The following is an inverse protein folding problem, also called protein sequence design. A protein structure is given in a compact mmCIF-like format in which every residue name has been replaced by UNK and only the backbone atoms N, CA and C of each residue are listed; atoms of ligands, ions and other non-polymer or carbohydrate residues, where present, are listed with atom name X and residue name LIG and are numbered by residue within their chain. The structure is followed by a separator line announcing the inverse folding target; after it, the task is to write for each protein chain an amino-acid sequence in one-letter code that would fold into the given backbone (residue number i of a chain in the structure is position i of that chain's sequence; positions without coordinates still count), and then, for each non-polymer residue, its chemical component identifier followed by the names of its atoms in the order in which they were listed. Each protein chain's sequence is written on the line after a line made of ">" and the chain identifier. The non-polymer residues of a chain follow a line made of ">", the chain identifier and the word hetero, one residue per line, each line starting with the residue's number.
data_IF_709050722527
#
_entry.id   IF_709050722527
#
_cell.length_a   1.000
_cell.length_b   1.000
_cell.length_c   1.000
_cell.angle_alpha   90.00
_cell.angle_beta   90.00
_cell.angle_gamma   90.00
#
_symmetry.space_group_name_H-M   'P 1'
#
loop_
_entity.id
_entity.type
_entity.pdbx_description
1 polymer ?
#
# COMPACT_ATOMS: atom_id res chain seq x y z
N UNK A 1 9.83 -24.80 8.89
CA UNK A 1 8.96 -23.90 7.52
C UNK A 1 10.49 -23.35 7.08
N UNK A 2 9.91 -22.99 5.97
CA UNK A 2 10.75 -21.82 5.11
C UNK A 2 9.79 -20.97 3.76
N UNK A 3 9.83 -20.25 4.19
CA UNK A 3 9.04 -19.23 3.39
C UNK A 3 9.47 -18.17 2.41
N UNK A 4 9.43 -18.36 1.27
CA UNK A 4 9.64 -16.94 0.09
C UNK A 4 8.97 -15.77 -0.01
N UNK A 5 9.42 -14.80 0.18
CA UNK A 5 8.60 -13.29 0.30
C UNK A 5 8.95 -12.68 -0.77
N UNK A 6 8.07 -12.39 -2.30
CA UNK A 6 8.64 -11.60 -3.16
C UNK A 6 8.30 -9.93 -3.03
N UNK A 7 9.22 -9.86 -3.09
CA UNK A 7 8.96 -7.90 -2.81
C UNK A 7 9.58 -7.54 -1.32
N UNK A 8 10.50 -6.68 -1.14
CA UNK A 8 11.05 -5.70 -0.18
C UNK A 8 9.98 -4.23 0.27
N UNK A 9 8.96 -4.05 -0.02
CA UNK A 9 8.41 -2.55 0.09
C UNK A 9 8.04 -2.57 1.53
N UNK A 10 7.16 -3.05 1.99
CA UNK A 10 5.84 -3.04 3.34
C UNK A 10 5.53 -4.07 3.83
N UNK A 11 4.80 -4.95 2.73
CA UNK A 11 4.02 -6.36 3.43
C UNK A 11 5.30 -7.23 3.57
N UNK A 12 6.03 -7.51 2.64
CA UNK A 12 7.54 -8.46 2.94
C UNK A 12 8.29 -7.95 3.87
N UNK A 13 8.79 -7.20 4.44
CA UNK A 13 9.52 -6.88 5.54
C UNK A 13 8.63 -7.20 6.74
N UNK A 14 7.21 -6.29 6.49
CA UNK A 14 6.28 -6.80 7.78
C UNK A 14 6.22 -8.35 7.78
N UNK A 15 6.06 -9.16 7.17
CA UNK A 15 5.49 -10.59 7.12
C UNK A 15 6.72 -10.99 7.40
N UNK A 16 8.01 -10.87 7.06
CA UNK A 16 9.21 -11.60 7.34
C UNK A 16 9.38 -11.58 9.20
N UNK A 17 9.24 -10.51 9.72
CA UNK A 17 9.50 -9.56 11.18
C UNK A 17 8.29 -10.64 11.77
N UNK A 18 6.92 -11.07 11.34
CA UNK A 18 6.02 -11.93 12.29
C UNK A 18 6.41 -13.41 11.84
N UNK A 19 6.85 -14.28 10.79
CA UNK A 19 7.52 -15.11 10.15
C UNK A 19 8.38 -15.34 11.79
N UNK A 20 9.63 -14.62 11.79
CA UNK A 20 10.77 -14.79 13.01
C UNK A 20 10.07 -14.97 13.95
N UNK A 21 9.00 -13.88 14.58
CA UNK A 21 8.17 -14.24 15.84
C UNK A 21 7.84 -15.40 16.35
N UNK A 22 7.15 -16.47 14.68
CA UNK A 22 6.47 -17.71 15.32
C UNK A 22 7.67 -18.91 14.85
N UNK A 23 9.11 -18.34 14.92
CA UNK A 23 9.87 -19.06 14.23
C UNK A 23 10.24 -19.93 12.61
N UNK A 24 9.33 -19.09 11.92
CA UNK A 24 9.57 -19.50 10.46
C UNK A 24 10.66 -18.70 10.36
N UNK A 25 11.22 -19.33 9.62
CA UNK A 25 12.20 -18.60 8.43
C UNK A 25 12.11 -18.02 7.11
N UNK A 26 12.61 -16.82 7.18
CA UNK A 26 11.75 -15.94 5.54
C UNK A 26 13.08 -15.41 4.78
N UNK A 27 13.05 -15.97 3.81
CA UNK A 27 13.70 -15.29 2.70
C UNK A 27 12.74 -14.20 1.86
N UNK A 28 13.21 -13.22 1.62
CA UNK A 28 12.90 -11.77 1.11
C UNK A 28 13.36 -11.41 -0.28
N UNK A 29 12.87 -11.54 -1.39
CA UNK A 29 13.49 -10.96 -2.58
C UNK A 29 13.21 -10.50 -3.20
N UNK A 30 13.95 -9.41 -3.83
CA UNK A 30 13.45 -7.74 -3.98
C UNK A 30 14.51 -7.60 -5.35
N UNK A 31 13.25 -7.29 -6.48
CA UNK A 31 14.30 -6.81 -7.95
C UNK A 31 14.87 -5.38 -7.74
N UNK A 32 14.42 -4.36 -7.10
CA UNK A 32 15.79 -3.62 -6.77
C UNK A 32 17.33 -4.18 -6.45
N UNK A 33 18.26 -3.28 -6.96
CA UNK A 33 19.24 -3.76 -5.96
C UNK A 33 19.75 -3.06 -4.99
N UNK A 34 18.41 -2.26 -4.63
CA UNK A 34 18.84 -1.89 -2.89
C UNK A 34 17.10 -1.84 -2.86
N UNK A 35 16.92 -1.38 -1.16
CA UNK A 35 15.96 -1.00 -0.63
C UNK A 35 15.31 0.42 -1.04
N UNK A 36 14.23 0.54 -1.68
CA UNK A 36 13.95 1.52 -2.47
C UNK A 36 13.90 2.82 -1.69
N UNK A 37 14.55 4.11 -1.54
CA UNK A 37 14.21 5.24 -0.46
C UNK A 37 13.25 6.33 -1.29
N UNK A 38 12.62 7.00 -0.23
CA UNK A 38 11.87 8.09 -0.61
C UNK A 38 10.16 7.22 -1.02
N UNK A 39 9.34 8.36 -2.03
CA UNK A 39 7.80 7.75 -2.15
C UNK A 39 6.92 8.79 -1.03
N UNK A 40 5.62 8.67 -1.57
CA UNK A 40 4.83 9.46 -1.03
C UNK A 40 4.52 9.12 0.44
N UNK A 41 3.77 9.96 1.10
CA UNK A 41 3.28 9.70 2.28
C UNK A 41 1.98 8.77 2.31
N UNK A 42 2.22 8.65 4.07
CA UNK A 42 0.91 7.00 3.76
C UNK A 42 0.48 7.24 5.31
N UNK A 43 -0.52 6.56 5.67
CA UNK A 43 -1.06 6.73 6.85
C UNK A 43 -2.03 5.48 7.17
N UNK A 44 -1.73 5.26 8.73
CA UNK A 44 -1.98 4.33 9.97
C UNK A 44 -3.08 5.35 10.37
N UNK A 45 -4.91 4.04 9.97
CA UNK A 45 -5.58 5.18 10.69
C UNK A 45 -6.44 3.64 11.70
N UNK A 46 -6.91 4.52 12.61
CA UNK A 46 -7.73 3.49 13.92
C UNK A 46 -6.94 2.79 14.62
N UNK A 47 -8.00 1.97 15.27
CA UNK A 47 -6.79 0.66 16.21
C UNK A 47 -6.39 -0.20 16.03
N UNK A 48 -6.65 -1.33 14.80
CA UNK A 48 -6.63 -2.28 14.40
C UNK A 48 -4.82 -1.76 13.78
N UNK A 49 -5.02 -0.78 12.82
CA UNK A 49 -3.57 -0.56 13.09
C UNK A 49 -2.72 -0.24 13.63
N UNK A 50 -2.90 0.55 14.74
CA UNK A 50 -1.88 0.87 15.51
C UNK A 50 -1.88 -0.30 16.56
N UNK A 51 -2.29 -1.23 16.54
CA UNK A 51 -2.22 -2.40 17.31
C UNK A 51 -1.13 -3.08 16.71
N UNK A 52 -1.23 -3.05 15.59
CA UNK A 52 -0.34 -3.91 15.29
C UNK A 52 0.85 -3.12 14.99
N UNK A 53 1.30 -1.93 14.84
CA UNK A 53 2.30 -2.11 14.76
C UNK A 53 2.80 -1.63 16.12
N UNK A 54 1.88 -1.72 17.18
CA UNK A 54 2.52 -1.60 18.65
C UNK A 54 3.03 -3.14 19.11
N UNK A 55 2.36 -3.73 18.57
CA UNK A 55 2.67 -5.46 19.01
C UNK A 55 3.84 -5.73 18.10
N UNK A 56 4.09 -4.71 16.74
CA UNK A 56 5.63 -5.28 15.85
C UNK A 56 6.36 -4.56 16.43
N UNK A 57 6.08 -3.66 17.73
CA UNK A 57 7.43 -3.01 18.41
C UNK A 57 7.86 -2.18 17.48
N UNK A 58 7.11 -1.07 16.36
CA UNK A 58 7.71 -0.52 15.44
C UNK A 58 6.79 0.82 15.76
N UNK A 59 5.87 1.19 16.49
CA UNK A 59 4.85 1.69 16.64
C UNK A 59 5.82 3.40 16.85
N UNK A 60 6.42 3.06 17.92
CA UNK A 60 7.50 4.50 18.46
C UNK A 60 8.66 5.06 17.61
N UNK A 61 8.95 4.17 16.68
CA UNK A 61 10.38 4.32 15.66
C UNK A 61 9.44 5.05 14.22
N UNK A 62 8.14 4.76 14.22
CA UNK A 62 6.92 5.50 13.10
C UNK A 62 5.88 6.53 13.58
N UNK A 63 6.32 6.69 14.76
CA UNK A 63 5.71 7.94 15.46
C UNK A 63 7.03 8.78 15.25
N UNK A 64 8.20 8.29 15.64
CA UNK A 64 9.46 9.29 15.22
C UNK A 64 9.85 10.09 14.16
N UNK A 65 9.48 9.23 13.20
CA UNK A 65 9.53 9.57 11.95
C UNK A 65 8.15 10.26 11.17
N UNK A 66 6.92 10.67 11.96
CA UNK A 66 6.04 10.99 11.20
C UNK A 66 6.44 12.25 10.31
N UNK A 67 5.25 12.51 9.70
CA UNK A 67 5.21 13.96 8.61
C UNK A 67 4.63 14.97 10.04
N UNK A 68 4.81 16.25 9.52
CA UNK A 68 3.60 17.28 10.11
C UNK A 68 2.34 17.47 9.30
N UNK A 69 1.49 17.27 10.47
CA UNK A 69 0.11 17.27 9.73
C UNK A 69 0.07 18.84 9.82
N UNK A 70 -0.32 18.56 8.13
CA UNK A 70 -0.45 20.03 6.66
C UNK A 70 -2.13 20.18 6.40
N UNK A 71 -2.55 21.14 6.26
CA UNK A 71 -3.87 21.24 5.77
C UNK A 71 -3.92 20.93 4.16
N UNK A 72 -4.84 20.52 3.62
CA UNK A 72 -4.77 20.97 1.87
C UNK A 72 -5.91 22.02 1.47
N UNK A 73 -5.07 22.58 0.54
CA UNK A 73 -5.35 24.24 0.21
C UNK A 73 -5.81 23.49 -1.05
N UNK A 74 -6.60 23.93 -2.04
CA UNK A 74 -7.36 23.85 -3.00
C UNK A 74 -7.15 24.94 -4.12
N UNK A 75 -6.11 25.00 -5.01
CA UNK A 75 -6.32 26.66 -5.73
C UNK A 75 -6.61 26.12 -7.03
N UNK A 76 -7.94 27.55 -7.68
CA UNK A 76 -7.88 27.19 -8.78
C UNK A 76 -6.81 27.39 -10.01
N UNK A 77 -6.41 27.33 -11.29
CA UNK A 77 -5.21 27.85 -12.04
C UNK A 77 -5.10 29.29 -12.16
N UNK A 78 -5.99 30.02 -11.60
CA UNK A 78 -5.89 31.47 -11.45
C UNK A 78 -5.00 31.91 -9.90
N UNK A 79 -4.84 30.94 -9.12
CA UNK A 79 -4.26 30.93 -7.69
C UNK A 79 -5.14 31.27 -7.00
N UNK A 80 -5.77 31.33 -7.38
CA UNK A 80 -7.28 31.56 -5.88
C UNK A 80 -7.44 30.03 -4.87
N UNK A 81 -7.83 30.34 -3.83
CA UNK A 81 -8.45 29.33 -2.96
C UNK A 81 -9.52 29.11 -3.27
N UNK A 82 -10.21 27.96 -3.27
CA UNK A 82 -11.58 27.43 -3.37
C UNK A 82 -11.47 26.47 -2.59
N UNK A 83 -11.16 26.02 -1.88
CA UNK A 83 -10.90 25.50 -0.28
C UNK A 83 -9.89 24.78 0.37
N UNK A 84 -10.37 24.92 1.67
CA UNK A 84 -9.40 24.10 2.48
C UNK A 84 -9.38 22.98 3.37
N UNK A 85 -8.99 22.15 3.15
CA UNK A 85 -9.28 20.47 4.53
C UNK A 85 -8.52 20.89 5.26
N UNK A 86 -8.94 20.74 6.66
CA UNK A 86 -7.84 20.81 7.61
C UNK A 86 -6.84 19.25 7.50
N UNK A 87 -6.27 19.82 8.25
CA UNK A 87 -5.40 18.19 8.52
C UNK A 87 -5.71 16.99 9.61
N UNK A 88 -6.54 17.25 9.79
CA UNK A 88 -7.85 16.43 11.06
C UNK A 88 -8.43 15.19 10.12
N UNK A 89 -9.03 15.95 8.97
CA UNK A 89 -9.51 15.08 7.91
C UNK A 89 -8.68 14.51 7.27
N UNK A 90 -7.53 14.87 6.59
CA UNK A 90 -6.75 13.98 5.73
C UNK A 90 -6.01 13.53 6.49
N UNK A 91 -4.88 13.73 7.17
CA UNK A 91 -4.21 12.65 7.89
C UNK A 91 -4.69 11.96 8.75
N UNK A 92 -4.00 10.44 9.15
CA UNK A 92 -4.57 9.30 9.67
C UNK A 92 -3.69 9.50 11.01
N UNK A 93 -3.90 8.64 11.95
CA UNK A 93 -3.30 8.72 13.32
C UNK A 93 -2.26 9.18 13.20
N UNK A 94 -1.51 8.46 12.13
CA UNK A 94 0.11 8.37 12.00
C UNK A 94 -0.14 8.33 10.51
N UNK A 95 0.80 9.83 9.96
CA UNK A 95 1.51 10.11 8.78
C UNK A 95 2.95 9.96 8.85
N UNK A 96 3.52 9.06 7.47
CA UNK A 96 4.68 8.58 7.78
C UNK A 96 5.13 9.00 5.82
N UNK A 97 6.24 9.18 5.63
CA UNK A 97 6.70 8.95 4.37
C UNK A 97 7.06 6.93 4.10
N UNK A 98 6.47 6.69 2.66
CA UNK A 98 6.62 5.49 2.45
C UNK A 98 7.97 5.07 2.52
N UNK A 99 9.38 5.78 2.19
CA UNK A 99 10.72 5.40 2.44
C UNK A 99 10.77 5.09 4.01
N UNK A 100 10.40 5.73 4.68
CA UNK A 100 10.88 5.80 5.78
C UNK A 100 10.57 4.86 7.04
N UNK A 101 9.05 4.57 6.23
CA UNK A 101 8.37 3.44 6.76
C UNK A 101 8.91 2.19 6.14
N UNK A 102 9.04 1.91 5.07
CA UNK A 102 10.20 0.52 4.45
C UNK A 102 11.31 0.47 5.60
N UNK A 103 11.98 1.37 5.60
CA UNK A 103 13.28 1.54 6.15
C UNK A 103 13.21 0.76 7.38
N UNK A 104 12.08 1.24 8.45
CA UNK A 104 12.06 1.32 9.77
C UNK A 104 11.14 -0.95 9.64
N UNK A 105 10.74 -0.85 8.76
CA UNK A 105 10.22 -2.46 8.94
C UNK A 105 11.77 -2.97 8.16
N UNK A 106 12.33 -2.87 7.20
CA UNK A 106 13.58 -3.73 6.99
C UNK A 106 14.42 -4.14 7.71
N UNK A 107 14.85 -2.75 8.59
CA UNK A 107 15.26 -2.89 10.24
C UNK A 107 15.26 -3.47 11.05
N UNK A 108 13.76 -3.84 11.43
CA UNK A 108 13.24 -4.37 11.90
C UNK A 108 13.17 -6.13 12.30
N UNK A 109 13.36 -6.03 10.31
CA UNK A 109 13.75 -7.77 10.27
C UNK A 109 14.52 -8.21 9.65
N UNK A 110 15.50 -7.29 9.13
CA UNK A 110 17.17 -7.78 8.55
C UNK A 110 18.13 -8.52 9.51
N UNK A 111 17.73 -8.75 10.49
CA UNK A 111 18.83 -9.83 11.28
C UNK A 111 17.70 -11.50 11.45
N UNK A 112 16.92 -11.38 11.44
CA UNK A 112 16.36 -12.45 11.43
C UNK A 112 15.36 -13.13 10.14
N UNK A 113 15.48 -12.46 9.26
CA UNK A 113 15.42 -12.83 7.40
C UNK A 113 16.69 -12.87 6.73
N UNK A 114 16.37 -13.40 5.35
CA UNK A 114 17.17 -13.30 3.96
C UNK A 114 16.71 -12.44 3.52
N UNK A 115 18.01 -11.19 2.79
CA UNK A 115 17.20 -10.39 1.88
C UNK A 115 18.38 -10.64 0.39
N UNK A 116 17.50 -11.04 -0.08
CA UNK A 116 18.31 -11.69 -1.70
C UNK A 116 17.55 -10.01 -2.62
N UNK A 117 18.32 -8.93 -2.67
CA UNK A 117 18.27 -8.02 -3.64
C UNK A 117 19.12 -7.97 -5.09
N UNK A 118 18.43 -7.19 -5.76
CA UNK A 118 18.39 -7.07 -7.57
C UNK A 118 17.73 -8.79 -7.88
N UNK A 119 17.34 -9.44 -7.58
CA UNK A 119 16.77 -10.75 -8.20
C UNK A 119 15.30 -10.48 -7.83
N UNK A 120 14.10 -11.70 -8.76
CA UNK A 120 13.33 -11.51 -8.96
C UNK A 120 12.32 -13.18 -9.48
N UNK A 121 11.31 -13.67 -8.75
CA UNK A 121 10.90 -15.04 -8.96
C UNK A 121 10.65 -14.91 -10.72
N UNK A 122 11.23 -15.91 -11.28
CA UNK A 122 10.58 -15.89 -13.01
C UNK A 122 9.95 -17.38 -13.40
N UNK A 123 9.95 -18.57 -11.94
CA UNK A 123 8.69 -19.49 -12.11
C UNK A 123 8.50 -20.39 -11.12
N UNK A 124 7.86 -20.91 -10.74
CA UNK A 124 6.59 -21.31 -9.47
C UNK A 124 6.23 -22.80 -9.95
N UNK A 125 6.69 -24.14 -9.13
CA UNK A 125 6.17 -25.15 -9.60
C UNK A 125 6.26 -25.36 -8.08
N UNK A 126 4.85 -25.79 -7.90
CA UNK A 126 3.99 -26.22 -6.57
C UNK A 126 3.43 -27.81 -7.01
N UNK A 127 4.02 -28.68 -6.25
CA UNK A 127 3.84 -30.62 -6.22
C UNK A 127 3.22 -30.82 -5.13
N UNK A 128 2.68 -29.76 -3.98
CA UNK A 128 1.63 -30.28 -2.73
C UNK A 128 2.11 -30.52 -1.94
N UNK A 129 3.78 -31.07 -1.99
CA UNK A 129 5.08 -30.73 -0.90
C UNK A 129 5.35 -29.07 -0.09
N UNK A 130 6.10 -29.05 -1.72
CA UNK A 130 6.73 -27.76 -1.90
C UNK A 130 6.61 -26.70 -2.32
N UNK A 131 7.41 -25.53 -3.38
CA UNK A 131 7.17 -25.04 -4.57
C UNK A 131 8.82 -24.93 -4.59
N UNK A 132 8.65 -25.39 -5.74
CA UNK A 132 10.54 -25.20 -6.67
C UNK A 132 10.31 -23.70 -7.16
N UNK A 133 11.21 -23.14 -6.48
CA UNK A 133 11.25 -21.62 -7.61
C UNK A 133 12.46 -21.45 -8.13
N UNK A 134 12.39 -20.66 -9.31
CA UNK A 134 13.48 -20.19 -10.34
C UNK A 134 13.26 -18.95 -10.43
N UNK A 135 14.76 -18.34 -10.06
CA UNK A 135 15.20 -16.73 -10.19
C UNK A 135 15.79 -16.03 -11.35
N UNK A 136 15.59 -14.88 -11.35
CA UNK A 136 16.17 -14.53 -12.82
C UNK A 136 17.76 -14.28 -12.59
N UNK A 137 18.73 -14.03 -11.56
CA UNK A 137 19.78 -14.45 -11.05
C UNK A 137 20.49 -15.71 -10.26
N UNK A 138 19.40 -15.84 -9.31
CA UNK A 138 19.65 -16.72 -8.32
C UNK A 138 19.64 -18.09 -8.92
N UNK A 139 20.43 -19.45 -8.20
CA UNK A 139 19.92 -20.56 -8.63
C UNK A 139 18.76 -20.94 -7.76
N UNK A 140 18.39 -21.91 -9.07
CA UNK A 140 16.54 -22.52 -8.13
C UNK A 140 16.65 -22.86 -7.01
N UNK A 141 15.52 -22.67 -6.05
CA UNK A 141 15.46 -23.16 -4.47
C UNK A 141 13.91 -24.01 -4.55
N UNK A 142 13.91 -24.28 -2.87
CA UNK A 142 12.70 -24.85 -3.13
C UNK A 142 12.14 -24.50 -1.70
N UNK A 143 10.88 -24.28 -1.19
CA UNK A 143 10.23 -23.87 0.07
C UNK A 143 9.10 -24.38 0.54
N UNK A 144 8.34 -23.94 1.20
CA UNK A 144 7.34 -25.01 1.81
C UNK A 144 6.24 -24.13 1.38
N UNK A 145 6.46 -22.60 1.50
CA UNK A 145 5.23 -21.69 1.60
C UNK A 145 5.98 -20.51 0.09
N UNK A 146 5.62 -19.82 -0.74
CA UNK A 146 5.30 -18.44 -1.33
C UNK A 146 4.57 -17.57 -1.07
N UNK A 147 5.06 -16.34 -0.99
CA UNK A 147 4.26 -14.92 -0.42
C UNK A 147 4.70 -13.85 -1.60
N UNK A 148 3.55 -13.54 -2.67
CA UNK A 148 3.62 -12.72 -3.39
C UNK A 148 3.14 -11.09 -2.67
N UNK A 149 4.15 -10.49 -1.98
CA UNK A 149 4.23 -9.32 -1.60
C UNK A 149 4.92 -7.95 -2.46
N UNK A 150 4.57 -8.06 -4.06
CA UNK A 150 5.80 -7.63 -4.74
C UNK A 150 4.60 -6.51 -5.64
N UNK A 151 4.11 -6.52 -5.05
CA UNK A 151 2.92 -4.72 -5.03
C UNK A 151 1.53 -5.24 -5.94
N UNK A 152 1.17 -3.86 -6.78
CA UNK A 152 0.00 -3.60 -7.92
C UNK A 152 0.54 -4.55 -8.66
N UNK A 153 1.55 -4.34 -9.61
CA UNK A 153 2.14 -5.14 -11.18
C UNK A 153 2.77 -6.62 -10.62
N UNK A 154 2.28 -7.04 -9.24
CA UNK A 154 2.67 -8.32 -8.99
C UNK A 154 2.96 -9.68 -10.14
N UNK A 155 4.51 -9.71 -10.30
CA UNK A 155 4.90 -11.13 -11.12
C UNK A 155 4.14 -12.46 -10.33
N UNK A 156 4.28 -12.94 -8.92
CA UNK A 156 3.73 -13.85 -8.37
C UNK A 156 2.40 -14.31 -8.68
N UNK A 157 1.50 -13.16 -8.71
CA UNK A 157 0.14 -13.02 -9.11
C UNK A 157 0.23 -13.25 -10.68
N UNK A 158 1.11 -12.72 -11.46
CA UNK A 158 0.78 -13.36 -13.45
C UNK A 158 1.43 -14.34 -13.93
N UNK A 159 2.28 -15.15 -12.89
CA UNK A 159 2.76 -16.61 -12.51
C UNK A 159 1.56 -17.45 -12.21
N UNK A 160 1.22 -17.24 -11.14
CA UNK A 160 -0.92 -18.00 -10.76
C UNK A 160 -1.63 -17.84 -10.55
N UNK A 161 -1.94 -16.29 -11.09
CA UNK A 161 -3.04 -16.24 -11.59
C UNK A 161 -3.29 -15.36 -12.77
N UNK A 162 -2.87 -15.66 -13.89
CA UNK A 162 -2.62 -15.32 -15.21
C UNK A 162 -4.08 -14.37 -15.90
N UNK A 163 -5.46 -14.76 -15.43
CA UNK A 163 -6.40 -13.80 -15.75
C UNK A 163 -6.61 -12.47 -14.69
N UNK A 164 -5.84 -12.59 -13.78
CA UNK A 164 -6.54 -11.65 -12.77
C UNK A 164 -5.20 -10.29 -13.06
N UNK A 165 -5.60 -9.01 -13.62
CA UNK A 165 -5.06 -7.98 -13.73
C UNK A 165 -5.34 -6.82 -13.11
N UNK A 166 -4.30 -6.18 -13.06
CA UNK A 166 -5.28 -4.20 -12.32
C UNK A 166 -5.55 -4.21 -13.41
N UNK A 167 -7.56 -3.48 -13.05
CA UNK A 167 -8.03 -2.94 -13.28
C UNK A 167 -7.90 -1.20 -13.26
N UNK A 168 -7.72 -0.83 -14.45
CA UNK A 168 -7.55 0.90 -14.65
C UNK A 168 -9.11 1.61 -14.22
N UNK A 169 -8.76 2.60 -13.47
CA UNK A 169 -9.80 3.24 -13.09
C UNK A 169 -10.14 4.96 -13.25
N UNK A 170 -9.24 4.42 -14.80
CA UNK A 170 -10.00 6.00 -15.54
C UNK A 170 -8.55 7.40 -15.36
N UNK A 171 -8.08 6.89 -14.40
CA UNK A 171 -6.74 7.81 -14.13
C UNK A 171 -5.39 7.81 -13.75
N UNK A 172 -4.40 8.75 -13.88
CA UNK A 172 -2.96 8.26 -13.89
C UNK A 172 -2.38 9.20 -12.53
N UNK A 173 -1.14 8.61 -11.94
CA UNK A 173 -0.79 9.90 -11.12
C UNK A 173 0.74 9.84 -11.53
N UNK A 174 1.48 10.67 -11.03
CA UNK A 174 3.13 10.57 -11.19
C UNK A 174 3.84 10.91 -9.83
N UNK A 175 4.48 11.17 -9.40
CA UNK A 175 5.08 11.55 -8.17
C UNK A 175 6.42 11.56 -8.42
N UNK A 176 7.59 12.72 -8.17
CA UNK A 176 8.78 13.29 -8.13
C UNK A 176 8.96 14.02 -6.56
N UNK A 177 10.80 13.88 -6.91
CA UNK A 177 11.54 14.38 -5.25
C UNK A 177 10.90 16.37 -5.80
N UNK A 178 10.31 16.90 -4.51
CA UNK A 178 10.54 17.86 -4.76
C UNK A 178 10.22 18.79 -3.50
N UNK A 179 10.94 19.97 -3.17
CA UNK A 179 10.79 20.65 -1.76
C UNK A 179 9.69 21.63 -1.71
N UNK A 180 8.75 22.09 -2.79
CA UNK A 180 7.71 22.51 -2.66
C UNK A 180 6.58 21.53 -1.93
N UNK A 181 5.38 22.52 -1.62
CA UNK A 181 4.43 22.33 -0.59
C UNK A 181 3.28 21.34 -1.26
N UNK A 182 3.67 20.12 -1.15
CA UNK A 182 2.70 18.45 -1.81
C UNK A 182 1.38 19.05 -1.03
N UNK A 183 1.10 20.14 -0.25
CA UNK A 183 -0.29 20.08 -0.04
C UNK A 183 -0.99 21.37 -0.67
N UNK A 184 -0.27 22.22 -1.42
CA UNK A 184 -1.07 23.34 -2.06
C UNK A 184 -1.25 22.77 -3.46
N UNK A 185 -1.97 22.83 -3.53
CA UNK A 185 -3.20 21.72 -4.90
C UNK A 185 -4.01 22.77 -5.65
N UNK A 186 -2.95 22.55 -6.90
CA UNK A 186 -3.71 23.58 -8.13
C UNK A 186 -5.01 22.41 -8.90
N UNK A 187 -5.89 22.83 -8.87
CA UNK A 187 -7.19 22.19 -9.66
C UNK A 187 -7.40 22.24 -10.68
N UNK A 188 -8.10 21.83 -12.22
CA UNK A 188 -7.87 21.96 -13.33
C UNK A 188 -9.37 20.72 -13.27
N UNK A 189 -10.12 20.92 -14.60
CA UNK A 189 -11.64 19.99 -14.57
C UNK A 189 -9.93 18.78 -14.99
N UNK A 190 -10.59 17.44 -14.36
CA UNK A 190 -9.72 16.13 -14.53
C UNK A 190 -8.24 15.80 -13.59
N UNK A 191 -7.79 17.27 -13.47
CA UNK A 191 -6.42 17.53 -12.71
C UNK A 191 -5.88 17.89 -11.71
N UNK A 192 -5.37 17.19 -10.68
CA UNK A 192 -5.02 17.58 -9.62
C UNK A 192 -3.56 17.92 -9.47
N UNK A 193 -2.81 18.41 -9.01
CA UNK A 193 -1.25 18.46 -9.25
C UNK A 193 -0.83 19.35 -7.81
N UNK A 194 -0.20 19.28 -7.00
CA UNK A 194 0.83 19.56 -6.01
C UNK A 194 2.37 19.66 -6.22
N UNK A 195 3.34 20.32 -5.83
CA UNK A 195 4.77 20.11 -5.64
C UNK A 195 4.95 18.53 -5.73
N UNK A 196 5.80 17.97 -6.34
CA UNK A 196 6.10 16.76 -6.59
C UNK A 196 5.10 15.35 -6.57
N UNK A 197 3.71 16.02 -7.31
CA UNK A 197 2.79 14.84 -7.53
C UNK A 197 1.76 15.54 -8.31
N UNK A 198 1.27 14.58 -9.36
CA UNK A 198 0.13 14.91 -10.17
C UNK A 198 -0.59 13.67 -10.29
N UNK A 199 -1.92 14.05 -10.11
CA UNK A 199 -2.63 12.85 -10.92
C UNK A 199 -3.89 13.39 -11.37
N UNK A 200 -4.77 12.74 -12.92
CA UNK A 200 -5.07 13.64 -14.06
C UNK A 200 -5.26 12.17 -14.83
N UNK A 201 -7.34 12.26 -15.15
CA UNK A 201 -7.69 11.66 -15.93
C UNK A 201 -7.36 10.92 -17.37
N UNK A 202 -7.54 9.53 -17.91
CA UNK A 202 -6.78 9.00 -19.00
C UNK A 202 -6.87 10.12 -20.09
N UNK A 203 -7.82 11.35 -20.18
CA UNK A 203 -7.91 12.00 -21.51
C UNK A 203 -7.74 14.15 -21.28
N UNK A 204 -6.26 14.41 -20.76
CA UNK A 204 -6.48 15.94 -19.94
C UNK A 204 -5.68 16.45 -21.26
N UNK A 205 -5.96 17.90 -21.80
CA UNK A 205 -4.70 18.60 -22.64
C UNK A 205 -3.51 18.95 -22.08
N UNK A 206 -2.90 19.07 -23.02
CA UNK A 206 -1.10 18.65 -22.57
C UNK A 206 -0.42 19.76 -21.53
N UNK A 207 -1.40 20.59 -22.12
CA UNK A 207 -1.31 22.15 -21.52
C UNK A 207 -1.04 22.18 -19.80
N UNK A 208 -1.68 21.07 -19.53
CA UNK A 208 -2.04 20.98 -17.76
C UNK A 208 -1.36 20.06 -17.19
N UNK A 209 -0.24 19.67 -18.40
CA UNK A 209 0.81 18.43 -17.44
C UNK A 209 2.12 19.37 -17.12
N UNK A 210 2.47 18.94 -15.91
CA UNK A 210 4.27 19.75 -15.35
C UNK A 210 4.74 18.86 -16.00
N UNK A 211 5.75 19.58 -16.50
CA UNK A 211 6.56 19.48 -17.35
C UNK A 211 8.07 19.01 -16.69
N UNK A 212 7.57 18.35 -15.38
CA UNK A 212 8.53 17.72 -14.30
C UNK A 212 8.19 15.82 -15.16
N UNK A 213 6.99 16.22 -15.50
CA UNK A 213 6.50 14.52 -15.83
C UNK A 213 7.68 14.10 -16.71
N UNK A 214 8.61 14.59 -17.11
CA UNK A 214 9.53 13.91 -17.96
C UNK A 214 11.20 13.83 -17.23
N UNK A 215 11.34 13.88 -15.98
CA UNK A 215 12.41 14.20 -15.31
C UNK A 215 13.25 12.46 -15.00
N UNK A 216 14.03 12.82 -14.76
CA UNK A 216 14.49 11.68 -13.98
C UNK A 216 14.04 11.28 -12.92
N UNK A 217 13.78 9.88 -12.30
CA UNK A 217 13.40 9.95 -10.86
C UNK A 217 11.30 10.35 -10.85
N UNK A 218 10.96 10.07 -11.86
CA UNK A 218 9.39 10.36 -11.81
C UNK A 218 9.16 8.68 -11.49
N UNK A 219 8.12 8.41 -10.81
CA UNK A 219 7.31 7.99 -10.46
C UNK A 219 6.09 7.33 -11.57
N UNK A 220 5.58 6.82 -12.56
CA UNK A 220 4.18 7.32 -13.40
C UNK A 220 3.14 5.30 -12.76
N UNK A 221 1.92 5.71 -12.71
CA UNK A 221 1.60 4.53 -12.98
C UNK A 221 -0.01 4.89 -12.80
N UNK A 222 -1.22 4.02 -13.41
CA UNK A 222 -2.33 3.90 -13.51
C UNK A 222 -2.79 3.94 -11.89
N UNK A 223 -4.02 4.69 -12.14
CA UNK A 223 -4.72 4.31 -10.42
C UNK A 223 -5.83 2.78 -11.33
N UNK A 224 -5.07 1.95 -10.14
CA UNK A 224 -5.83 0.39 -11.06
C UNK A 224 -6.07 -0.45 -9.40
N UNK A 225 -7.28 -1.16 -9.25
CA UNK A 225 -7.72 -2.16 -8.41
C UNK A 225 -7.47 -3.53 -8.75
N UNK A 226 -7.10 -3.97 -7.84
CA UNK A 226 -6.80 -6.10 -7.67
C UNK A 226 -7.77 -6.56 -7.50
N UNK A 227 -9.08 -6.86 -8.20
CA UNK A 227 -10.11 -7.80 -7.17
C UNK A 227 -10.16 -8.95 -7.70
N UNK A 228 -9.63 -10.19 -6.87
CA UNK A 228 -9.18 -11.76 -6.66
C UNK A 228 -10.72 -12.30 -5.93
N UNK A 229 -11.16 -13.45 -6.52
CA UNK A 229 -12.13 -14.12 -5.83
C UNK A 229 -11.68 -15.10 -4.80
N UNK A 230 -10.27 -15.13 -5.08
CA UNK A 230 -9.51 -16.33 -3.83
C UNK A 230 -7.75 -15.27 -4.05
N UNK A 231 -6.69 -15.43 -3.36
CA UNK A 231 -5.36 -15.16 -3.52
C UNK A 231 -4.51 -16.21 -3.22
N UNK A 232 -5.02 -16.83 -2.88
CA UNK A 232 -3.99 -18.25 -2.97
C UNK A 232 -4.16 -19.75 -3.74
N UNK A 233 -3.61 -20.03 -3.97
CA UNK A 233 -3.82 -21.44 -5.18
C UNK A 233 -2.29 -22.35 -4.73
N UNK A 234 -2.75 -23.54 -3.95
CA UNK A 234 -2.05 -24.75 -3.36
C UNK A 234 -1.11 -23.90 -2.33
N UNK A 235 0.07 -24.24 -2.27
CA UNK A 235 0.79 -23.40 -1.22
C UNK A 235 1.66 -22.00 -1.51
N UNK A 236 1.13 -21.51 -2.76
CA UNK A 236 1.20 -19.98 -2.70
C UNK A 236 0.20 -19.19 -2.73
N UNK A 237 0.34 -18.12 -2.52
CA UNK A 237 -0.33 -16.64 -1.77
C UNK A 237 -0.40 -15.31 -1.87
N UNK A 238 -1.46 -14.51 -1.87
CA UNK A 238 -0.71 -13.13 -2.26
C UNK A 238 -1.23 -12.22 -0.88
N UNK A 239 0.11 -11.27 -0.87
CA UNK A 239 -0.42 -10.17 0.24
C UNK A 239 -0.82 -8.48 -0.32
N UNK A 240 -0.75 -7.47 0.45
CA UNK A 240 -1.48 -6.31 0.44
C UNK A 240 -1.50 -6.27 -0.73
N UNK A 241 -0.94 -5.31 -1.82
CA UNK A 241 -0.96 -4.89 -3.06
C UNK A 241 -1.19 -5.70 -4.23
N UNK A 242 -0.46 -7.03 -3.79
CA UNK A 242 -0.07 -7.78 -4.96
C UNK A 242 -1.75 -8.80 -5.45
N UNK A 243 -2.35 -9.12 -3.52
CA UNK A 243 -3.24 -9.49 -3.51
C UNK A 243 -4.91 -8.42 -4.02
N UNK A 244 -5.05 -7.56 -3.20
CA UNK A 244 -5.91 -6.54 -3.08
C UNK A 244 -5.44 -4.94 -3.07
N UNK A 245 -4.56 -4.55 -4.13
CA UNK A 245 -4.38 -3.57 -4.75
C UNK A 245 -5.35 -2.40 -4.54
N UNK A 246 -5.63 -1.23 -3.99
CA UNK A 246 -5.80 -0.19 -4.82
C UNK A 246 -5.21 0.82 -4.64
N UNK A 247 -4.69 1.47 -5.48
CA UNK A 247 -3.98 2.59 -5.60
C UNK A 247 -4.93 4.07 -5.47
N UNK A 248 -3.72 4.79 -4.88
CA UNK A 248 -4.77 5.87 -3.98
C UNK A 248 -5.70 5.67 -2.92
N UNK A 249 -6.36 4.43 -2.37
CA UNK A 249 -7.12 4.77 -1.64
C UNK A 249 -7.04 4.92 -0.08
N UNK A 250 -5.53 5.34 0.29
CA UNK A 250 -5.33 6.11 1.62
C UNK A 250 -5.20 4.47 2.84
N UNK A 251 -5.64 3.44 2.18
CA UNK A 251 -5.63 2.21 3.02
C UNK A 251 -4.52 1.07 3.05
N UNK A 252 -3.73 0.91 2.04
CA UNK A 252 -3.03 0.50 1.40
C UNK A 252 -1.81 -0.50 2.36
N UNK A 253 -1.37 0.57 2.88
CA UNK A 253 -0.25 0.21 4.16
C UNK A 253 -0.34 -0.59 5.22
N UNK A 254 -2.10 -0.08 5.45
CA UNK A 254 -2.49 -0.36 7.19
C UNK A 254 -3.51 -1.67 6.72
N UNK A 255 -3.48 -2.12 5.18
CA UNK A 255 -4.33 -3.33 5.02
C UNK A 255 -2.60 -4.31 4.67
N UNK A 256 -1.21 -3.99 4.51
CA UNK A 256 -0.49 -4.52 4.12
C UNK A 256 0.09 -4.75 5.91
N UNK A 257 0.59 -4.32 6.89
CA UNK A 257 0.73 -4.38 7.87
C UNK A 257 -0.41 -5.78 8.68
N UNK A 258 -1.85 -5.39 8.17
CA UNK A 258 -2.89 -6.45 8.94
C UNK A 258 -2.48 -7.71 8.55
N UNK A 259 -2.56 -7.77 6.91
CA UNK A 259 -2.35 -8.66 6.50
C UNK A 259 -1.31 -9.71 6.89
N UNK A 260 -0.28 -8.88 7.04
CA UNK A 260 1.12 -9.65 7.33
C UNK A 260 1.23 -9.93 8.73
N UNK A 261 0.42 -9.72 9.74
CA UNK A 261 0.22 -10.37 11.12
C UNK A 261 -0.98 -11.25 11.23
N UNK A 262 -1.80 -11.44 10.28
CA UNK A 262 -2.83 -12.43 10.12
C UNK A 262 -2.27 -13.79 9.41
N UNK A 263 -1.33 -13.11 8.33
CA UNK A 263 -1.00 -14.52 7.46
C UNK A 263 0.20 -15.32 8.43
N UNK A 264 1.05 -14.64 9.04
CA UNK A 264 2.19 -14.95 9.62
C UNK A 264 1.64 -16.00 10.77
N UNK A 265 0.63 -15.68 11.24
CA UNK A 265 -0.21 -15.76 12.48
C UNK A 265 -0.68 -17.34 12.49
N UNK A 266 -1.62 -17.51 11.16
CA UNK A 266 -2.66 -18.65 10.61
C UNK A 266 -1.28 -19.72 10.11
N UNK A 267 -0.32 -19.44 9.32
CA UNK A 267 1.10 -20.30 8.81
C UNK A 267 1.28 -21.30 10.57
N UNK A 268 1.72 -19.94 11.51
CA UNK A 268 2.50 -20.68 12.67
C UNK A 268 1.34 -21.34 13.14
N UNK A 269 0.08 -21.01 13.14
CA UNK A 269 -0.64 -22.15 13.82
C UNK A 269 -0.85 -23.26 13.06
N UNK A 270 -0.90 -23.56 11.71
CA UNK A 270 -0.69 -24.83 10.87
C UNK A 270 -2.41 -25.13 9.99
N UNK A 271 -2.32 -26.41 9.78
CA UNK A 271 -3.72 -26.60 8.63
C UNK A 271 -3.56 -26.13 7.81
N UNK A 272 -4.91 -25.36 7.35
CA UNK A 272 -5.30 -24.68 6.48
C UNK A 272 -5.20 -23.24 6.64
N UNK A 273 -4.00 -22.81 6.81
CA UNK A 273 -3.81 -21.40 6.89
C UNK A 273 -4.34 -20.53 5.99
N UNK A 274 -3.81 -20.57 4.68
CA UNK A 274 -4.40 -19.53 3.57
C UNK A 274 -5.94 -19.62 3.43
N UNK A 275 -6.59 -20.81 3.30
CA UNK A 275 -8.45 -20.33 3.82
C UNK A 275 -8.92 -19.53 5.30
N UNK A 276 -8.37 -19.93 5.82
CA UNK A 276 -8.45 -18.64 6.99
C UNK A 276 -7.63 -17.34 6.74
N UNK A 277 -6.89 -16.92 6.29
CA UNK A 277 -6.28 -15.60 6.23
C UNK A 277 -7.14 -15.06 4.99
N UNK A 278 -7.60 -16.15 4.00
CA UNK A 278 -8.35 -15.22 3.22
C UNK A 278 -9.95 -14.86 3.71
N UNK A 279 -10.20 -15.76 4.15
CA UNK A 279 -11.67 -16.05 5.57
C UNK A 279 -11.59 -14.45 6.17
N UNK A 280 -10.20 -13.87 7.19
CA UNK A 280 -10.57 -12.81 7.83
C UNK A 280 -9.85 -11.41 6.55
N UNK A 281 -8.92 -11.66 6.27
CA UNK A 281 -8.36 -10.52 5.40
C UNK A 281 -9.35 -10.49 4.30
N UNK A 282 -9.96 -11.16 3.54
CA UNK A 282 -11.07 -10.73 2.41
C UNK A 282 -11.44 -9.74 2.66
N UNK A 283 -12.42 -9.71 3.29
CA UNK A 283 -13.63 -8.61 3.91
C UNK A 283 -13.82 -7.71 4.27
N UNK A 284 -12.35 -7.58 5.13
CA UNK A 284 -11.79 -6.27 4.88
C UNK A 284 -10.63 -5.56 3.88
N UNK A 285 -10.10 -6.34 3.50
CA UNK A 285 -9.74 -5.97 2.26
C UNK A 285 -10.59 -5.33 1.32
N UNK A 286 -11.68 -5.70 0.60
CA UNK A 286 -12.82 -5.50 0.19
C UNK A 286 -13.22 -3.83 0.69
N UNK A 287 -13.64 -3.64 2.14
CA UNK A 287 -13.58 -2.47 2.42
C UNK A 287 -13.02 -1.50 2.34
N UNK A 288 -11.47 -1.56 2.57
CA UNK A 288 -10.60 -0.93 1.60
C UNK A 288 -10.74 -0.15 0.50
N UNK A 289 -11.25 -0.92 -0.32
CA UNK A 289 -10.86 -0.59 -1.87
C UNK A 289 -11.98 0.47 -2.09
N UNK A 290 -11.89 1.49 -2.80
CA UNK A 290 -12.29 2.67 -3.85
C UNK A 290 -11.74 3.51 -4.88
N UNK A 291 -12.26 3.88 -5.51
CA UNK A 291 -11.70 5.03 -6.72
C UNK A 291 -12.06 6.15 -5.91
N UNK A 292 -10.92 7.14 -5.81
CA UNK A 292 -10.74 8.44 -5.24
C UNK A 292 -10.88 9.45 -6.45
N UNK A 293 -10.30 9.07 -7.63
CA UNK A 293 -10.11 9.86 -8.60
C UNK A 293 -11.44 10.73 -9.65
N UNK A 294 -12.36 10.41 -9.60
CA UNK A 294 -13.24 11.00 -9.93
C UNK A 294 -13.50 12.17 -8.58
N UNK A 295 -13.87 11.87 -7.19
CA UNK A 295 -13.86 12.68 -6.33
C UNK A 295 -12.59 13.75 -5.87
N UNK A 296 -11.29 13.33 -6.43
CA UNK A 296 -10.45 14.20 -5.97
C UNK A 296 -9.89 14.88 -7.18
N UNK A 297 -10.08 14.58 -8.53
CA UNK A 297 -10.07 15.07 -9.65
C UNK A 297 -11.51 15.49 -10.66
N UNK A 298 -12.41 15.77 -10.26
CA UNK A 298 -13.38 16.05 -11.20
C UNK A 298 -13.43 16.74 -12.71
N UNK A 299 -13.57 16.01 -13.51
CA UNK A 299 -13.73 15.71 -15.07
C UNK A 299 -14.28 17.47 -15.18
N UNK A 300 -15.28 17.75 -14.58
CA UNK A 300 -16.03 19.08 -14.69
C UNK A 300 -16.08 20.03 -13.77
N UNK A 301 -16.07 21.58 -14.07
CA UNK A 301 -16.23 22.64 -13.54
C UNK A 301 -17.18 22.60 -12.10
N UNK A 302 -18.61 22.04 -12.48
CA UNK A 302 -19.80 21.43 -11.71
C UNK A 302 -18.96 20.94 -10.66
N UNK A 303 -18.55 19.71 -11.31
CA UNK A 303 -17.86 18.41 -10.00
C UNK A 303 -17.01 19.28 -8.89
N UNK A 304 -16.17 19.87 -9.92
CA UNK A 304 -15.23 20.77 -8.61
C UNK A 304 -15.55 21.22 -7.90
N UNK A 305 -16.92 22.30 -8.39
CA UNK A 305 -17.23 23.28 -7.58
C UNK A 305 -18.42 22.70 -6.25
N UNK A 306 -19.06 21.39 -6.79
CA UNK A 306 -19.46 20.56 -5.60
C UNK A 306 -18.68 19.95 -4.58
N UNK A 307 -17.45 19.53 -4.87
CA UNK A 307 -16.06 19.29 -4.18
C UNK A 307 -15.62 20.29 -3.09
N UNK A 308 -15.61 21.82 -3.84
CA UNK A 308 -14.92 23.04 -2.84
C UNK A 308 -15.67 23.19 -2.25
N UNK A 309 -17.18 23.13 -2.41
CA UNK A 309 -18.41 23.42 -1.65
C UNK A 309 -18.95 22.62 -0.19
N UNK A 310 -18.28 21.51 -0.73
CA UNK A 310 -18.21 20.12 0.37
C UNK A 310 -17.33 20.28 1.23
N UNK A 311 -15.88 20.34 0.59
CA UNK A 311 -14.87 20.95 1.90
C UNK A 311 -14.91 22.15 2.83
N UNK A 312 -15.80 22.98 2.32
CA UNK A 312 -16.05 24.22 2.95
C UNK A 312 -16.82 24.69 4.07
N UNK A 313 -17.82 23.14 3.78
CA UNK A 313 -18.15 22.78 4.97
C UNK A 313 -18.15 21.92 5.87
N UNK A 314 -17.10 20.87 5.65
CA UNK A 314 -16.54 20.03 6.32
C UNK A 314 -15.46 20.97 7.38
N UNK A 315 -14.70 21.78 6.82
CA UNK A 315 -13.77 22.44 7.87
C UNK A 315 -14.67 23.25 8.59
N UNK A 316 -15.89 23.45 8.77
CA UNK A 316 -16.65 24.21 9.69
C UNK A 316 -17.65 23.28 10.49
N UNK A 317 -17.35 22.25 10.43
CA UNK A 317 -18.00 21.01 11.30
C UNK A 317 -16.87 19.86 11.88
N UNK A 318 -16.13 20.36 12.42
CA UNK A 318 -14.86 19.42 12.81
C UNK A 318 -15.28 18.16 14.31
N UNK A 319 -16.99 18.37 14.11
CA UNK A 319 -17.21 17.25 15.10
C UNK A 319 -17.60 15.78 14.18
N UNK A 320 -17.57 15.63 12.42
CA UNK A 320 -17.78 15.05 11.66
C UNK A 320 -16.36 14.88 10.96
N UNK A 321 -15.37 14.89 11.61
CA UNK A 321 -13.79 14.71 11.24
C UNK A 321 -13.60 13.00 12.05
N UNK A 322 -14.77 12.60 13.25
CA UNK A 322 -14.64 11.71 14.03
C UNK A 322 -15.34 10.20 13.70
N UNK A 323 -16.29 10.85 12.22
CA UNK A 323 -17.62 10.22 12.51
C UNK A 323 -17.54 9.57 10.39
N UNK A 324 -16.33 8.67 10.37
CA UNK A 324 -16.54 7.60 9.20
C UNK A 324 -15.26 6.12 9.09
N UNK A 325 -13.80 6.90 9.76
CA UNK A 325 -12.85 5.53 9.72
C UNK A 325 -13.37 4.65 10.77
N UNK A 326 -13.87 4.83 11.68
CA UNK A 326 -14.09 3.13 12.71
C UNK A 326 -14.86 2.26 11.98
N UNK A 327 -15.69 2.12 10.52
CA UNK A 327 -16.59 1.42 10.01
C UNK A 327 -15.34 0.36 9.03
N UNK A 328 -14.91 1.02 8.40
CA UNK A 328 -14.10 0.79 7.11
C UNK A 328 -12.30 -0.07 7.88
N UNK A 329 -11.84 0.22 8.78
CA UNK A 329 -11.02 -0.31 9.61
C UNK A 329 -11.30 -1.35 10.72
N UNK A 330 -12.55 -1.86 10.93
CA UNK A 330 -13.15 -2.93 11.70
C UNK A 330 -12.60 -4.10 11.32
N UNK A 331 -11.66 -4.84 11.60
CA UNK A 331 -11.19 -6.12 11.47
C UNK A 331 -10.78 -6.64 12.98
N UNK A 332 -11.16 -7.71 13.47
CA UNK A 332 -11.12 -8.29 14.87
C UNK A 332 -9.75 -9.07 14.49
N UNK A 333 -8.99 -8.93 15.20
CA UNK A 333 -7.66 -9.50 15.11
C UNK A 333 -7.13 -10.34 15.97
N UNK A 334 -6.98 -11.58 15.42
CA UNK A 334 -6.90 -12.51 16.46
C UNK A 334 -5.46 -12.47 17.18
N UNK A 335 -5.52 -13.73 18.19
CA UNK A 335 -4.17 -13.21 19.73
C UNK A 335 -3.20 -14.74 19.11
N UNK A 336 -2.73 -14.26 18.20
CA UNK A 336 -1.29 -15.55 17.82
C UNK A 336 -0.94 -15.68 19.10
N UNK A 337 -0.27 -16.89 19.63
CA UNK A 337 0.14 -17.18 20.58
C UNK A 337 2.05 -16.70 19.98
N UNK A 338 2.65 -16.31 20.97
CA UNK A 338 4.32 -16.30 20.52
C UNK A 338 4.68 -17.62 20.86
N UNK A 339 5.54 -17.92 19.61
CA UNK A 339 6.30 -19.28 19.75
C UNK A 339 7.40 -19.54 21.22
N UNK A 340 7.05 -20.58 22.14
CA UNK A 340 8.17 -20.69 23.31
C UNK A 340 9.59 -21.03 22.71
#
# INVERSE_FOLDING_TARGET
>A
MDVLISGAGVAGPALALWLSRHGISATVVERAPALRTGGQAVDFRGEAHLSVLRRMGVLDAVRAARTTPRDMVFRGTDGRERARLPAAFTAGEVEILRGDLSRILYEASASDAEYVFGDWITSLHDDGTGVDVTFAHGRPRRFDFVVGADGMRSGVRQLVFPDYRPKFQGYYFAIWPSDGDDRDMVCAPGVLTAPGWVMFKSAVPPELMPDELIAPGVYFDSISQVRMPAVSSGRVTLLGDAGYGSTLGGMGTGLAVVSAYVLAGELAAGGDAFARYEALVGPYARGCQGNPGPFLAPGTRLGMWVRDRMFGFLGKAPMFARMDLKAATAIKLPDYAPVR
#
